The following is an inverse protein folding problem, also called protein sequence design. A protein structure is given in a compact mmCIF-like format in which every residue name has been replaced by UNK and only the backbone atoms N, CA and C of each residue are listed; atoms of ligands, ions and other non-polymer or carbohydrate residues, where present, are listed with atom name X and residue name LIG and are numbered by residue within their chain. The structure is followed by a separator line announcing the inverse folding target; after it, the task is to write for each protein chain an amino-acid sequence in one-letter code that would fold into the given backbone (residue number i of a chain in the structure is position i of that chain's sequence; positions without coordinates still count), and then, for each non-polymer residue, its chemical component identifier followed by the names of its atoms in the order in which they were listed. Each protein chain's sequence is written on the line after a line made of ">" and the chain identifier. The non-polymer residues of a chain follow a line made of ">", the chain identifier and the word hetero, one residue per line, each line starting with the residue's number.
data_IF_927940555311
#
_entry.id   IF_927940555311
#
_cell.length_a   1.000
_cell.length_b   1.000
_cell.length_c   1.000
_cell.angle_alpha   90.00
_cell.angle_beta   90.00
_cell.angle_gamma   90.00
#
_symmetry.space_group_name_H-M   'P 1'
#
loop_
_entity.id
_entity.type
_entity.pdbx_description
1 polymer ?
#
# COMPACT_ATOMS: atom_id res chain seq x y z
N UNK A 1 22.73 -14.75 -23.52
CA UNK A 1 21.22 -14.01 -23.48
C UNK A 1 20.61 -12.58 -22.97
N UNK A 2 20.23 -11.75 -23.90
CA UNK A 2 20.41 -10.44 -23.84
C UNK A 2 19.36 -9.73 -22.29
N UNK A 3 19.36 -8.57 -21.58
CA UNK A 3 17.96 -7.72 -21.17
C UNK A 3 17.20 -7.83 -21.50
N UNK A 4 17.12 -7.65 -23.00
CA UNK A 4 15.84 -7.59 -23.42
C UNK A 4 14.68 -8.80 -23.36
N UNK A 5 15.49 -9.99 -23.31
CA UNK A 5 14.80 -11.19 -23.53
C UNK A 5 14.05 -11.64 -21.39
N UNK A 6 14.74 -10.67 -20.60
CA UNK A 6 13.92 -10.52 -19.52
C UNK A 6 13.10 -10.18 -18.90
N UNK A 7 12.87 -8.53 -19.98
CA UNK A 7 11.85 -7.78 -19.99
C UNK A 7 10.42 -8.13 -20.04
N UNK A 8 10.84 -8.87 -21.41
CA UNK A 8 9.56 -9.38 -22.30
C UNK A 8 8.72 -10.31 -21.42
N UNK A 9 9.97 -10.96 -20.66
CA UNK A 9 9.01 -12.42 -19.41
C UNK A 9 8.20 -11.63 -18.31
N UNK A 10 8.87 -10.51 -17.69
CA UNK A 10 8.16 -9.71 -16.68
C UNK A 10 7.41 -8.88 -16.89
N UNK A 11 7.20 -8.55 -18.36
CA UNK A 11 5.68 -7.13 -18.46
C UNK A 11 4.49 -8.01 -18.02
N UNK A 12 4.27 -9.30 -18.21
CA UNK A 12 2.57 -9.96 -17.79
C UNK A 12 2.84 -9.65 -16.18
N UNK A 13 3.27 -9.87 -15.39
CA UNK A 13 3.82 -10.19 -14.45
C UNK A 13 3.89 -8.31 -13.39
N UNK A 14 4.42 -7.68 -13.80
CA UNK A 14 4.10 -6.11 -13.97
C UNK A 14 2.61 -6.01 -14.14
N UNK A 15 2.28 -6.06 -15.21
CA UNK A 15 0.75 -5.76 -15.73
C UNK A 15 -0.23 -6.11 -14.44
N UNK A 16 -0.26 -7.47 -14.34
CA UNK A 16 -1.31 -8.21 -13.31
C UNK A 16 -0.68 -7.11 -11.93
N UNK A 17 0.44 -6.86 -11.69
CA UNK A 17 0.44 -6.22 -10.11
C UNK A 17 0.11 -5.28 -10.21
N UNK A 18 0.38 -3.93 -11.47
CA UNK A 18 -0.42 -3.01 -11.45
C UNK A 18 -2.43 -2.81 -10.73
N UNK A 19 -2.53 -4.41 -11.90
CA UNK A 19 -4.22 -4.25 -11.89
C UNK A 19 -4.54 -4.79 -9.97
N UNK A 20 -3.59 -5.31 -9.82
CA UNK A 20 -3.64 -5.64 -7.81
C UNK A 20 -3.33 -4.29 -6.89
N UNK A 21 -2.79 -3.53 -7.69
CA UNK A 21 -2.36 -2.33 -6.99
C UNK A 21 -3.32 -1.91 -7.34
N UNK A 22 -3.91 -0.85 -8.01
CA UNK A 22 -5.11 -0.62 -8.13
C UNK A 22 -6.65 -0.87 -7.39
N UNK A 23 -6.67 -2.23 -7.33
CA UNK A 23 -8.04 -2.88 -6.52
C UNK A 23 -7.33 -2.63 -5.07
N UNK A 24 -5.92 -2.69 -4.40
CA UNK A 24 -5.91 -2.45 -3.31
C UNK A 24 -5.69 -0.74 -2.82
N UNK A 25 -5.36 -0.45 -3.73
CA UNK A 25 -5.37 1.72 -3.61
C UNK A 25 -7.03 1.66 -3.71
N UNK A 26 -8.06 1.67 -4.19
CA UNK A 26 -9.15 1.61 -3.93
C UNK A 26 -10.02 0.78 -2.76
N UNK A 27 -9.40 -0.48 -1.99
CA UNK A 27 -9.81 -0.78 -0.52
C UNK A 27 -9.25 -0.47 0.23
N UNK A 28 -8.29 0.45 0.28
CA UNK A 28 -7.59 1.28 1.27
C UNK A 28 -8.14 2.32 1.38
N UNK A 29 -8.30 3.31 0.76
CA UNK A 29 -8.97 4.50 0.45
C UNK A 29 -10.58 4.32 1.07
N UNK A 30 -11.28 3.17 1.01
CA UNK A 30 -12.28 3.08 1.27
C UNK A 30 -12.57 2.64 2.86
N UNK A 31 -11.64 1.93 2.99
CA UNK A 31 -10.89 1.56 4.54
C UNK A 31 -11.16 2.62 5.42
N UNK A 32 -9.87 3.71 5.27
CA UNK A 32 -9.34 5.08 5.48
C UNK A 32 -10.49 5.88 5.51
N UNK A 33 -11.35 5.81 4.43
CA UNK A 33 -12.95 6.49 5.07
C UNK A 33 -13.49 6.16 6.30
N UNK A 34 -14.04 4.68 6.26
CA UNK A 34 -14.61 4.26 6.73
C UNK A 34 -13.95 4.54 8.26
N UNK A 35 -12.61 4.45 8.50
CA UNK A 35 -12.01 4.97 9.56
C UNK A 35 -11.82 6.17 10.17
N UNK A 36 -12.02 7.13 9.01
CA UNK A 36 -12.21 8.75 9.46
C UNK A 36 -13.54 8.59 10.44
N UNK A 37 -14.94 7.78 9.52
CA UNK A 37 -16.30 8.22 9.55
C UNK A 37 -16.46 7.57 11.08
N UNK A 38 -15.93 5.89 11.51
CA UNK A 38 -16.10 5.81 12.56
C UNK A 38 -15.08 5.09 13.89
N UNK A 39 -14.37 6.14 13.90
CA UNK A 39 -12.93 5.94 14.66
C UNK A 39 -13.12 4.81 15.62
N UNK A 40 -14.28 4.69 16.20
CA UNK A 40 -14.43 3.49 17.29
C UNK A 40 -14.28 2.30 16.76
N UNK A 41 -14.59 1.70 15.87
CA UNK A 41 -14.22 0.85 14.85
C UNK A 41 -13.26 0.82 13.62
N UNK A 42 -12.30 1.30 14.11
CA UNK A 42 -11.22 1.29 12.99
C UNK A 42 -10.33 -0.22 13.32
N UNK A 43 -10.14 -0.73 14.59
CA UNK A 43 -9.41 -1.65 14.53
C UNK A 43 -9.58 -3.08 13.46
N UNK A 44 -11.01 -3.22 12.47
CA UNK A 44 -11.32 -4.44 11.64
C UNK A 44 -10.32 -3.73 10.43
N UNK A 45 -11.14 -2.12 10.54
CA UNK A 45 -10.52 -1.34 8.82
C UNK A 45 -9.07 -1.32 8.64
N UNK A 46 -8.27 -1.22 9.91
CA UNK A 46 -6.79 -1.05 10.41
C UNK A 46 -6.26 -2.38 10.20
N UNK A 47 -6.84 -3.52 10.39
CA UNK A 47 -5.80 -4.67 10.18
C UNK A 47 -6.25 -5.02 8.84
N UNK A 48 -7.50 -5.02 7.69
CA UNK A 48 -7.41 -4.86 6.85
C UNK A 48 -6.45 -4.19 5.63
N UNK A 49 -6.22 -2.74 6.12
CA UNK A 49 -5.03 -1.76 5.35
C UNK A 49 -3.97 -2.53 5.62
N UNK A 50 -3.57 -2.86 6.80
CA UNK A 50 -2.07 -3.63 7.19
C UNK A 50 -1.94 -4.76 6.39
N UNK A 51 -2.82 -5.48 6.30
CA UNK A 51 -2.58 -6.82 5.21
C UNK A 51 -2.76 -6.79 4.05
N UNK A 52 -3.15 -5.38 3.37
CA UNK A 52 -2.94 -4.65 1.93
C UNK A 52 -1.61 -3.86 1.68
N UNK A 53 -1.24 -3.27 2.35
CA UNK A 53 0.07 -2.95 2.83
C UNK A 53 1.02 -3.83 2.66
N UNK A 54 1.55 -4.85 3.60
CA UNK A 54 2.15 -5.97 3.34
C UNK A 54 2.04 -6.43 1.99
N UNK A 55 1.39 -6.88 1.03
CA UNK A 55 1.65 -7.28 -0.32
C UNK A 55 2.12 -6.52 -0.98
N UNK A 56 1.80 -5.41 -0.68
CA UNK A 56 2.16 -4.31 -1.71
C UNK A 56 3.62 -4.14 -1.34
N UNK A 57 3.89 -4.10 -0.43
CA UNK A 57 5.32 -4.21 0.25
C UNK A 57 6.54 -5.59 -0.40
N UNK A 58 5.66 -6.52 0.14
CA UNK A 58 6.65 -7.86 -0.74
C UNK A 58 6.82 -8.40 -2.22
N UNK A 59 5.88 -7.34 -3.10
CA UNK A 59 5.87 -7.63 -4.27
C UNK A 59 6.76 -6.33 -5.11
N UNK A 60 6.39 -5.10 -4.43
CA UNK A 60 7.11 -3.80 -5.11
C UNK A 60 8.19 -3.91 -5.35
N UNK A 61 9.52 -4.24 -4.66
CA UNK A 61 10.79 -4.33 -4.72
C UNK A 61 11.31 -4.77 -6.00
N UNK A 62 10.78 -6.27 -6.49
CA UNK A 62 11.37 -6.95 -7.70
C UNK A 62 10.65 -6.69 -8.80
N UNK A 63 9.66 -5.61 -8.76
CA UNK A 63 8.56 -5.28 -9.64
C UNK A 63 9.58 -3.49 -10.44
N UNK A 64 10.68 -3.30 -9.59
CA UNK A 64 11.49 -1.53 -10.09
C UNK A 64 10.60 -0.76 -9.25
N UNK A 65 9.38 -1.09 -8.09
CA UNK A 65 8.88 -0.16 -7.23
C UNK A 65 9.12 0.01 -5.69
N UNK A 66 10.55 0.27 -5.69
CA UNK A 66 10.96 0.11 -4.22
C UNK A 66 10.65 1.13 -3.23
N UNK A 67 10.35 2.47 -3.69
CA UNK A 67 10.01 3.46 -2.94
C UNK A 67 8.63 3.23 -2.37
N UNK A 68 8.04 2.55 -3.04
CA UNK A 68 6.42 2.35 -2.89
C UNK A 68 6.25 1.13 -1.88
N UNK A 69 7.22 0.48 -2.21
CA UNK A 69 7.06 -1.51 -1.27
C UNK A 69 7.85 -0.90 0.45
N UNK A 70 8.63 0.36 0.18
CA UNK A 70 9.43 1.07 1.89
C UNK A 70 8.01 1.58 2.32
N UNK A 71 7.42 2.67 1.40
CA UNK A 71 6.54 3.41 2.37
C UNK A 71 5.64 2.66 2.57
N UNK A 72 5.25 1.22 1.96
CA UNK A 72 3.64 0.82 2.33
C UNK A 72 4.39 -0.39 4.23
N UNK A 73 5.80 -0.69 3.85
CA UNK A 73 6.38 -1.18 5.03
C UNK A 73 6.16 -0.81 6.31
N UNK A 74 6.61 0.91 5.92
CA UNK A 74 6.44 1.68 6.99
C UNK A 74 5.00 1.73 7.77
N UNK A 75 4.00 2.29 7.39
CA UNK A 75 2.35 2.30 6.70
C UNK A 75 2.18 0.79 8.01
N UNK A 76 2.83 -0.77 7.28
CA UNK A 76 2.23 -1.63 7.87
C UNK A 76 2.59 -1.41 9.47
N UNK A 77 3.81 -1.63 9.88
CA UNK A 77 4.61 -1.44 11.30
C UNK A 77 3.80 -0.20 11.74
N UNK A 78 3.35 1.04 11.16
CA UNK A 78 3.28 1.95 11.88
C UNK A 78 1.43 1.61 12.81
N UNK A 79 0.80 0.82 12.00
CA UNK A 79 -0.68 0.60 11.92
C UNK A 79 -0.45 -0.92 12.98
N UNK A 80 0.54 -2.07 12.65
CA UNK A 80 1.13 -2.95 13.75
C UNK A 80 1.43 -2.18 15.09
N UNK A 81 2.01 -1.13 15.52
CA UNK A 81 2.03 -0.80 16.64
C UNK A 81 0.74 -0.07 17.08
N UNK A 82 -0.06 0.27 16.28
CA UNK A 82 -1.32 1.22 16.62
C UNK A 82 -1.96 0.23 17.50
N UNK A 83 -1.93 -1.08 16.68
CA UNK A 83 -3.32 -1.99 17.08
C UNK A 83 -2.02 -2.83 18.41
N UNK A 84 -1.34 -3.11 18.25
CA UNK A 84 -0.70 -3.43 20.04
C UNK A 84 -0.76 -2.95 21.02
N UNK A 85 -0.54 -1.29 20.66
CA UNK A 85 -0.57 -0.19 22.05
C UNK A 85 -1.67 0.58 21.26
N UNK A 86 -3.03 0.77 21.48
CA UNK A 86 -3.35 1.89 20.92
C UNK A 86 -3.53 2.59 21.96
N UNK A 87 -2.16 3.78 22.62
CA UNK A 87 -2.20 4.43 23.52
C UNK A 87 -1.68 5.76 22.90
N UNK A 88 -1.27 5.67 21.53
CA UNK A 88 -0.74 6.78 20.49
C UNK A 88 -1.99 7.68 20.34
N UNK A 89 -1.40 8.62 19.26
CA UNK A 89 -2.08 9.12 18.00
C UNK A 89 -2.30 8.54 16.98
N UNK A 90 -3.61 8.39 16.40
CA UNK A 90 -3.32 7.63 15.19
C UNK A 90 -3.14 8.62 13.65
N UNK A 91 -3.52 9.45 13.77
CA UNK A 91 -2.71 10.85 12.95
C UNK A 91 -1.50 10.43 11.85
N UNK A 92 -0.13 10.29 13.06
CA UNK A 92 0.77 9.68 11.91
C UNK A 92 0.73 8.65 11.28
N UNK A 93 -0.18 7.16 11.96
CA UNK A 93 -0.28 6.23 11.12
C UNK A 93 -1.48 6.62 9.67
N UNK A 94 -2.17 7.50 9.98
CA UNK A 94 -2.99 8.13 8.54
C UNK A 94 -2.17 8.47 7.59
N UNK A 95 -1.52 9.59 8.16
CA UNK A 95 0.00 10.17 7.06
C UNK A 95 0.39 9.35 5.78
N UNK A 96 0.65 8.13 6.76
CA UNK A 96 1.70 7.24 6.05
C UNK A 96 0.97 6.33 5.46
N UNK A 97 -0.54 6.19 5.53
CA UNK A 97 -1.38 5.15 4.54
C UNK A 97 -1.39 6.25 2.96
N UNK A 98 -1.60 7.64 3.36
CA UNK A 98 -1.97 8.66 2.86
C UNK A 98 -0.44 8.84 1.80
N UNK A 99 0.63 8.48 2.17
CA UNK A 99 1.58 8.91 1.48
C UNK A 99 1.95 7.20 0.67
N UNK A 100 0.91 6.41 0.92
CA UNK A 100 1.20 4.87 0.07
C UNK A 100 0.69 5.04 -1.09
N UNK A 101 -1.15 5.80 -0.53
CA UNK A 101 -2.21 6.13 -1.78
C UNK A 101 -1.51 7.16 -2.65
N UNK A 102 -1.05 8.52 -2.94
CA UNK A 102 -0.40 9.20 -3.43
C UNK A 102 0.72 8.21 -4.37
N UNK A 103 1.85 7.71 -3.78
CA UNK A 103 2.99 6.87 -4.71
C UNK A 103 2.24 5.77 -5.20
N UNK A 104 1.41 5.30 -4.89
CA UNK A 104 0.29 4.06 -5.95
C UNK A 104 -0.53 5.02 -7.19
N UNK A 105 -0.86 5.95 -6.79
CA UNK A 105 -1.21 6.88 -7.85
C UNK A 105 -0.47 7.36 -8.66
N UNK A 106 0.81 8.02 -8.34
CA UNK A 106 1.67 8.13 -9.27
C UNK A 106 2.30 6.82 -10.15
N UNK A 107 1.99 5.94 -10.55
CA UNK A 107 2.59 4.91 -10.84
C UNK A 107 1.30 4.62 -11.42
N UNK A 108 -0.15 4.50 -11.09
CA UNK A 108 -1.05 3.72 -12.03
C UNK A 108 -1.50 5.22 -13.16
N UNK A 109 -1.42 6.73 -12.60
CA UNK A 109 -1.68 7.57 -13.56
C UNK A 109 -0.17 8.32 -13.92
N UNK A 110 0.85 8.01 -14.23
CA UNK A 110 2.21 8.86 -14.70
C UNK A 110 2.24 10.18 -15.44
N UNK A 111 0.83 10.39 -15.70
CA UNK A 111 0.65 12.02 -16.25
C UNK A 111 0.47 12.79 -15.39
N UNK A 112 0.30 12.51 -14.00
CA UNK A 112 0.18 13.59 -12.77
C UNK A 112 1.85 14.03 -12.67
#
# INVERSE_FOLDING_TARGET
>A
MSALAISDGLAPIRSRFLDLLDARQTAIHADLEFVFAHPERAGPALERIMADLHKIAGTSGTLGFADLGDRARRAEYAIADLLDAPSGPATPVYMLIIDVLEAALDILDPAT
#
